data_IF_915990070233
#
_entry.id   IF_915990070233
#
_cell.length_a   1.000
_cell.length_b   1.000
_cell.length_c   1.000
_cell.angle_alpha   90.00
_cell.angle_beta   90.00
_cell.angle_gamma   90.00
#
_symmetry.space_group_name_H-M   'P 1'
#
loop_
_entity.id
_entity.type
_entity.pdbx_description
1 polymer ?
#
# COMPACT_ATOMS: atom_id res chain seq x y z
N UNK A 1 33.39 -13.91 40.65
CA UNK A 1 34.10 -14.15 39.44
C UNK A 1 32.89 -13.25 38.58
N UNK A 2 32.29 -12.42 38.40
CA UNK A 2 31.33 -11.99 37.82
C UNK A 2 31.49 -12.16 36.12
N UNK A 3 30.72 -12.99 35.15
CA UNK A 3 31.32 -12.80 33.45
C UNK A 3 30.25 -12.36 33.51
N UNK A 4 30.52 -11.24 32.68
CA UNK A 4 30.06 -10.26 31.69
C UNK A 4 29.87 -10.59 30.25
N UNK A 5 28.64 -11.28 29.89
CA UNK A 5 28.47 -11.61 28.70
C UNK A 5 28.28 -10.10 27.29
N UNK A 6 28.98 -9.92 27.11
CA UNK A 6 29.24 -8.96 26.02
C UNK A 6 27.51 -9.49 24.69
N UNK A 7 26.80 -9.00 24.59
CA UNK A 7 25.91 -9.09 23.90
C UNK A 7 26.53 -8.08 22.97
N UNK A 8 27.34 -8.84 21.82
CA UNK A 8 26.93 -7.93 20.50
C UNK A 8 26.23 -7.78 19.70
N UNK A 9 25.50 -6.48 19.79
CA UNK A 9 24.27 -6.52 18.78
C UNK A 9 24.81 -5.97 17.23
N UNK A 10 24.77 -7.16 16.59
CA UNK A 10 25.29 -6.92 15.22
C UNK A 10 24.01 -6.38 14.58
N UNK A 11 23.88 -5.34 13.81
CA UNK A 11 23.15 -4.63 12.50
C UNK A 11 22.22 -5.42 11.85
N UNK A 12 21.52 -6.20 11.58
CA UNK A 12 20.67 -7.01 10.87
C UNK A 12 20.93 -6.47 9.73
N UNK A 13 21.75 -6.73 8.70
CA UNK A 13 22.04 -6.21 7.51
C UNK A 13 20.27 -7.25 7.01
N UNK A 14 19.73 -6.51 5.52
CA UNK A 14 18.71 -7.68 5.02
C UNK A 14 19.39 -8.95 4.70
N UNK A 15 19.21 -9.90 5.23
CA UNK A 15 19.84 -11.05 5.00
C UNK A 15 18.39 -11.92 3.86
N UNK A 16 18.88 -11.84 2.39
CA UNK A 16 18.73 -13.12 1.84
C UNK A 16 18.46 -14.27 2.51
N UNK A 17 17.09 -14.76 3.70
CA UNK A 17 17.00 -15.65 4.11
C UNK A 17 16.06 -16.28 3.74
N UNK A 18 16.17 -17.46 3.14
CA UNK A 18 15.39 -18.42 2.83
C UNK A 18 13.97 -18.34 4.09
N UNK A 19 12.74 -18.19 3.14
CA UNK A 19 11.51 -17.35 3.56
C UNK A 19 11.51 -18.99 4.42
N UNK A 20 11.38 -19.86 4.09
CA UNK A 20 10.88 -20.87 5.30
C UNK A 20 11.71 -21.24 6.37
N UNK A 21 13.16 -20.78 6.42
CA UNK A 21 13.63 -20.42 8.43
C UNK A 21 13.09 -19.51 8.70
N UNK A 22 12.99 -17.93 7.74
CA UNK A 22 12.23 -17.18 8.42
C UNK A 22 11.02 -17.46 9.31
N UNK A 23 9.97 -17.80 8.38
CA UNK A 23 8.89 -18.40 8.82
C UNK A 23 8.68 -19.21 9.97
N UNK A 24 9.86 -20.76 10.24
CA UNK A 24 10.11 -21.28 11.13
C UNK A 24 10.70 -20.29 12.13
N UNK A 25 11.27 -19.79 12.45
CA UNK A 25 12.02 -18.64 13.52
C UNK A 25 10.82 -17.87 14.07
N UNK A 26 10.12 -17.51 13.24
CA UNK A 26 8.90 -16.35 13.58
C UNK A 26 7.73 -17.55 14.19
N UNK A 27 7.75 -18.26 13.95
CA UNK A 27 7.03 -19.23 15.12
C UNK A 27 7.62 -19.83 16.52
N UNK A 28 9.39 -20.01 16.51
CA UNK A 28 9.75 -20.51 17.70
C UNK A 28 9.94 -19.29 18.64
N UNK A 29 10.26 -18.02 17.99
CA UNK A 29 10.54 -16.90 18.77
C UNK A 29 9.34 -16.31 18.83
N UNK A 30 8.15 -16.57 18.35
CA UNK A 30 6.78 -15.76 18.66
C UNK A 30 7.02 -14.45 17.81
N UNK A 31 7.65 -14.20 17.12
CA UNK A 31 8.55 -12.87 16.07
C UNK A 31 7.34 -12.95 14.72
N UNK A 32 6.71 -11.98 14.47
CA UNK A 32 5.84 -11.76 13.47
C UNK A 32 7.32 -11.65 12.14
N UNK A 33 6.62 -11.96 11.11
CA UNK A 33 7.49 -12.06 9.62
C UNK A 33 7.13 -10.90 8.93
N UNK A 34 8.21 -9.86 8.27
CA UNK A 34 7.40 -8.86 7.00
C UNK A 34 8.06 -9.58 6.22
N UNK A 35 7.81 -10.11 4.88
CA UNK A 35 8.17 -10.24 3.57
C UNK A 35 8.49 -9.40 2.81
N UNK A 36 8.87 -8.54 2.37
CA UNK A 36 9.21 -7.93 0.83
C UNK A 36 9.44 -8.39 -0.68
N UNK A 37 8.23 -8.51 -1.17
CA UNK A 37 8.48 -9.87 -2.57
C UNK A 37 8.58 -8.56 -3.51
N UNK A 38 9.72 -9.44 -3.75
CA UNK A 38 10.21 -8.17 -5.73
C UNK A 38 9.88 -9.02 -6.91
N UNK A 39 10.66 -8.29 -7.55
CA UNK A 39 10.53 -9.33 -9.20
C UNK A 39 11.83 -8.68 -9.49
N UNK A 40 12.65 -9.32 -10.25
CA UNK A 40 13.61 -8.68 -11.47
C UNK A 40 12.95 -7.38 -12.71
N UNK A 41 14.14 -6.46 -12.60
CA UNK A 41 13.89 -5.42 -13.91
C UNK A 41 12.52 -4.89 -13.29
N UNK A 42 12.40 -4.33 -11.55
CA UNK A 42 11.11 -3.94 -11.19
C UNK A 42 11.51 -2.00 -10.45
N UNK A 43 11.42 -1.40 -11.56
CA UNK A 43 11.71 -0.01 -10.92
C UNK A 43 11.32 0.38 -9.36
N UNK A 44 10.24 0.13 -9.62
CA UNK A 44 9.50 0.48 -8.33
C UNK A 44 9.96 -0.47 -6.98
N UNK A 45 10.09 -1.06 -7.05
CA UNK A 45 10.93 -2.42 -6.49
C UNK A 45 12.12 -1.84 -5.66
N UNK A 46 12.69 -1.51 -6.74
CA UNK A 46 14.40 -0.49 -6.59
C UNK A 46 13.94 0.86 -5.77
N UNK A 47 13.01 1.58 -6.12
CA UNK A 47 12.17 2.91 -5.56
C UNK A 47 11.84 2.90 -3.77
N UNK A 48 10.74 1.51 -3.85
CA UNK A 48 10.42 1.09 -2.23
C UNK A 48 11.98 0.93 -1.84
N UNK A 49 12.88 0.00 -1.93
CA UNK A 49 14.05 -0.67 -1.27
C UNK A 49 14.72 0.91 -0.77
N UNK A 50 15.17 2.04 -1.66
CA UNK A 50 16.01 2.55 -1.58
C UNK A 50 15.33 3.88 -0.75
N UNK A 51 14.09 4.39 -0.76
CA UNK A 51 12.78 5.28 -0.59
C UNK A 51 12.51 5.09 0.87
N UNK A 52 12.07 3.99 0.98
CA UNK A 52 11.02 3.76 2.18
C UNK A 52 11.67 2.25 2.88
N UNK A 53 11.87 1.34 2.48
CA UNK A 53 12.81 -0.17 3.51
C UNK A 53 13.69 0.57 3.81
N UNK A 54 14.78 2.52 2.73
CA UNK A 54 15.96 2.27 3.17
C UNK A 54 16.45 3.30 4.47
N UNK A 55 14.93 3.92 4.63
CA UNK A 55 14.91 5.42 5.78
C UNK A 55 14.65 4.68 7.32
N UNK A 56 15.52 5.68 7.69
CA UNK A 56 15.46 5.35 9.47
C UNK A 56 14.54 4.95 10.24
N UNK A 57 13.46 5.43 10.48
CA UNK A 57 12.15 5.89 10.87
C UNK A 57 11.47 4.35 10.79
N UNK A 58 11.57 4.18 9.39
CA UNK A 58 11.05 3.37 8.79
C UNK A 58 11.81 1.76 9.26
N UNK A 59 12.62 1.62 9.11
CA UNK A 59 13.52 0.58 9.77
C UNK A 59 13.76 0.62 11.54
N UNK A 60 13.69 1.33 12.10
CA UNK A 60 13.31 1.48 13.69
C UNK A 60 11.81 1.18 13.71
N UNK A 61 10.55 1.82 13.27
CA UNK A 61 9.21 0.92 13.25
C UNK A 61 8.92 -0.55 13.02
N UNK A 62 10.11 -0.86 12.15
CA UNK A 62 10.11 -2.45 11.82
C UNK A 62 10.85 -3.36 12.86
N UNK A 63 11.35 -2.41 13.45
CA UNK A 63 12.11 -3.45 15.16
C UNK A 63 11.03 -4.58 15.71
N UNK A 64 11.30 -5.82 15.78
CA UNK A 64 10.65 -6.41 16.43
C UNK A 64 9.56 -7.71 15.08
N UNK A 65 10.41 -7.18 13.91
CA UNK A 65 9.60 -7.96 12.95
C UNK A 65 11.14 -8.77 12.49
N UNK A 66 10.96 -10.04 12.07
CA UNK A 66 12.00 -10.74 11.40
C UNK A 66 11.78 -10.25 10.16
N UNK A 67 13.16 -9.90 8.98
CA UNK A 67 12.41 -8.97 7.37
C UNK A 67 13.40 -10.03 7.00
N UNK A 68 12.46 -10.19 5.63
CA UNK A 68 13.05 -11.43 4.71
C UNK A 68 12.62 -10.77 3.07
N UNK A 69 13.31 -10.79 2.24
CA UNK A 69 13.03 -10.61 1.05
C UNK A 69 12.60 -11.83 -0.04
N UNK A 70 11.86 -11.84 -0.57
CA UNK A 70 11.67 -12.88 -1.67
C UNK A 70 11.89 -12.53 -3.52
N UNK A 71 11.95 -13.54 -4.52
CA UNK A 71 11.47 -12.99 -5.56
C UNK A 71 10.00 -13.99 -5.59
N UNK A 72 9.12 -12.87 -6.71
CA UNK A 72 7.64 -13.51 -6.82
C UNK A 72 7.59 -14.55 -7.46
N UNK A 73 9.08 -15.48 -8.24
CA UNK A 73 8.80 -16.39 -8.96
C UNK A 73 9.67 -18.01 -8.50
N UNK A 74 10.43 -17.91 -7.33
CA UNK A 74 10.75 -18.45 -6.78
C UNK A 74 10.05 -19.92 -6.10
N UNK A 75 10.33 -20.53 -5.66
CA UNK A 75 9.37 -21.64 -5.31
C UNK A 75 9.13 -21.68 -3.78
N UNK A 76 9.77 -20.68 -3.31
CA UNK A 76 8.73 -20.76 -1.56
C UNK A 76 7.93 -19.51 -1.38
N UNK A 77 7.85 -18.56 -2.61
CA UNK A 77 7.16 -17.07 -2.01
C UNK A 77 5.70 -18.08 -3.01
N UNK A 78 5.71 -19.09 -4.06
CA UNK A 78 4.70 -19.63 -4.46
C UNK A 78 4.14 -20.37 -3.49
N UNK A 79 5.10 -21.33 -2.70
CA UNK A 79 4.23 -21.92 -1.63
C UNK A 79 4.24 -21.54 -0.55
N UNK A 80 4.63 -20.93 -0.09
CA UNK A 80 4.34 -20.10 1.37
C UNK A 80 3.42 -18.62 1.40
N UNK A 81 3.52 -17.69 0.64
CA UNK A 81 2.94 -16.71 0.13
C UNK A 81 1.50 -16.72 -0.46
N UNK A 82 1.10 -15.37 -0.54
CA UNK A 82 -0.67 -15.52 -1.80
C UNK A 82 -0.33 -15.24 -2.99
N UNK A 83 -0.84 -15.80 -3.98
CA UNK A 83 -0.37 -15.43 -5.33
C UNK A 83 -0.30 -13.93 -5.83
N UNK A 84 0.78 -12.96 -6.05
CA UNK A 84 0.25 -11.27 -6.48
C UNK A 84 1.21 -11.50 -7.37
N UNK A 85 -0.03 -10.35 -8.26
CA UNK A 85 0.91 -10.21 -9.33
C UNK A 85 1.49 -9.23 -9.83
N UNK A 86 1.40 -8.27 -8.63
CA UNK A 86 2.14 -6.94 -8.54
C UNK A 86 3.68 -6.82 -7.76
N UNK A 87 4.13 -6.43 -7.94
CA UNK A 87 5.47 -6.27 -7.62
C UNK A 87 5.97 -4.52 -6.96
N UNK A 88 6.53 -3.94 -6.22
CA UNK A 88 6.72 -4.68 -4.87
C UNK A 88 5.53 -5.00 -4.16
N UNK A 89 5.16 -6.16 -3.56
CA UNK A 89 4.47 -6.27 -2.23
C UNK A 89 4.69 -6.71 -1.00
N UNK A 90 4.49 -6.56 -0.05
CA UNK A 90 4.70 -6.70 1.34
C UNK A 90 3.58 -7.52 1.66
N UNK A 91 4.25 -8.95 2.63
CA UNK A 91 3.38 -9.37 3.83
C UNK A 91 3.70 -9.04 5.22
N UNK A 92 2.72 -9.09 5.55
CA UNK A 92 3.15 -8.81 7.64
C UNK A 92 1.90 -10.34 7.41
N UNK A 93 2.71 -11.34 8.64
CA UNK A 93 2.73 -13.12 8.98
C UNK A 93 2.99 -12.86 10.04
N UNK A 94 1.78 -12.91 11.02
CA UNK A 94 1.38 -13.59 12.44
C UNK A 94 2.85 -15.08 12.45
N UNK A 95 3.29 -15.04 13.98
CA UNK A 95 3.83 -16.46 14.26
C UNK A 95 3.30 -17.40 13.92
N UNK A 96 1.80 -17.25 13.74
CA UNK A 96 0.77 -18.68 13.56
C UNK A 96 0.79 -18.79 12.12
N UNK A 97 1.92 -18.27 11.35
CA UNK A 97 1.59 -17.94 9.52
C UNK A 97 0.36 -17.81 9.17
N UNK A 98 -0.33 -16.85 10.03
CA UNK A 98 -1.52 -15.77 9.31
C UNK A 98 -0.89 -14.46 8.76
N UNK A 99 -1.20 -14.20 7.32
CA UNK A 99 -0.93 -12.94 6.46
C UNK A 99 -1.86 -11.96 7.29
N UNK A 100 -1.64 -10.88 7.72
CA UNK A 100 -2.58 -9.96 8.64
C UNK A 100 -2.64 -8.70 8.02
N UNK A 101 -1.68 -8.49 6.94
CA UNK A 101 -1.34 -7.08 6.16
C UNK A 101 -1.08 -7.73 5.17
N UNK A 102 -1.53 -7.02 3.28
CA UNK A 102 -0.88 -7.46 2.73
C UNK A 102 -0.60 -6.08 2.23
N UNK A 103 0.61 -4.94 1.65
CA UNK A 103 0.55 -3.89 1.18
C UNK A 103 0.87 -4.33 -0.69
N UNK A 104 0.78 -3.70 -1.42
CA UNK A 104 0.68 -3.45 -3.21
C UNK A 104 0.86 -2.76 -3.75
N UNK A 105 2.15 -2.31 -4.60
CA UNK A 105 3.13 -1.38 -4.78
C UNK A 105 3.92 -0.70 -4.31
N UNK A 106 4.52 0.41 -4.30
CA UNK A 106 5.49 0.94 -4.12
C UNK A 106 4.60 2.21 -2.98
N UNK A 107 4.81 2.61 -1.97
CA UNK A 107 4.13 3.11 -0.35
C UNK A 107 5.73 3.82 -0.56
N UNK A 108 5.59 5.50 -0.10
CA UNK A 108 6.47 6.47 0.69
C UNK A 108 6.38 5.93 1.97
N UNK A 109 7.29 6.35 2.30
CA UNK A 109 7.71 6.14 4.23
C UNK A 109 7.01 6.57 5.09
N UNK A 110 6.27 7.29 4.76
CA UNK A 110 4.89 7.27 6.05
C UNK A 110 3.82 6.78 5.70
N UNK A 111 3.62 6.61 4.63
CA UNK A 111 2.32 5.65 4.18
C UNK A 111 2.56 4.08 4.89
N UNK A 112 4.41 3.51 4.44
CA UNK A 112 4.50 2.31 4.62
C UNK A 112 4.54 2.36 6.71
N UNK A 113 4.95 3.61 7.44
CA UNK A 113 5.09 3.49 8.51
C UNK A 113 3.33 3.23 9.50
N UNK A 114 2.60 3.75 8.67
CA UNK A 114 0.97 3.38 8.68
C UNK A 114 0.37 2.17 8.88
N UNK A 115 1.24 1.30 7.69
CA UNK A 115 1.16 -0.29 7.52
C UNK A 115 1.81 -0.74 8.41
N UNK A 116 2.81 -0.58 8.91
CA UNK A 116 3.79 -1.16 10.05
C UNK A 116 3.11 -1.22 11.39
N UNK A 117 2.65 0.29 11.25
CA UNK A 117 1.47 0.17 13.06
C UNK A 117 0.12 -0.35 13.19
N UNK A 118 -0.18 -0.55 11.84
CA UNK A 118 -1.44 -1.55 11.71
C UNK A 118 -1.24 -2.94 11.96
N UNK A 119 -0.24 -3.27 11.68
CA UNK A 119 0.49 -4.43 11.21
C UNK A 119 0.58 -5.01 12.89
N UNK A 120 1.15 -3.79 13.85
CA UNK A 120 2.14 -4.15 14.73
C UNK A 120 0.69 -4.23 16.29
N UNK A 121 -0.84 -3.35 15.60
CA UNK A 121 -2.34 -3.56 16.27
C UNK A 121 -2.21 -4.68 15.86
N UNK A 122 -2.71 -5.23 14.90
CA UNK A 122 -3.07 -6.21 14.69
C UNK A 122 -2.77 -7.51 15.15
N UNK A 123 -1.11 -7.52 15.64
CA UNK A 123 -0.69 -8.75 16.35
C UNK A 123 -0.61 -8.26 18.02
N UNK A 124 -1.42 -7.42 18.69
CA UNK A 124 -1.18 -7.06 19.60
C UNK A 124 0.24 -6.63 20.79
N UNK A 125 1.16 -5.83 19.62
CA UNK A 125 2.40 -5.76 19.78
C UNK A 125 2.52 -4.70 20.94
N UNK A 126 3.42 -4.31 21.81
CA UNK A 126 3.40 -2.83 22.44
C UNK A 126 3.87 -1.80 21.60
N UNK A 127 2.18 -1.32 20.69
CA UNK A 127 2.89 -0.18 20.09
C UNK A 127 2.50 0.83 21.07
N UNK A 128 4.13 1.70 21.45
CA UNK A 128 3.89 2.58 22.93
C UNK A 128 3.33 3.76 22.00
N UNK A 129 2.93 4.40 23.01
CA UNK A 129 1.77 5.40 22.92
C UNK A 129 1.96 5.84 21.65
N UNK A 130 1.05 5.39 20.27
CA UNK A 130 1.01 5.83 19.04
C UNK A 130 0.70 7.20 19.14
N UNK A 131 1.63 8.19 18.79
CA UNK A 131 1.48 9.39 18.56
C UNK A 131 0.75 9.46 17.05
N UNK A 132 -0.50 9.35 17.24
CA UNK A 132 -1.29 9.42 16.11
C UNK A 132 -0.45 10.08 14.88
N UNK A 133 0.02 9.50 14.18
CA UNK A 133 0.71 10.39 12.98
C UNK A 133 -0.38 11.30 12.44
N UNK A 134 -0.38 12.61 12.55
CA UNK A 134 -1.54 13.59 12.31
C UNK A 134 -1.46 13.52 10.85
N UNK A 135 -2.96 12.85 10.31
CA UNK A 135 -2.80 12.35 8.72
C UNK A 135 -2.83 13.27 8.01
N UNK A 136 -2.27 14.74 8.27
CA UNK A 136 -2.01 15.65 7.50
C UNK A 136 -0.87 16.24 6.37
N UNK A 137 0.24 14.85 6.44
CA UNK A 137 1.53 14.63 5.57
C UNK A 137 1.51 13.94 4.77
N UNK A 138 0.71 12.91 4.57
CA UNK A 138 0.95 11.75 3.78
C UNK A 138 0.29 12.12 2.18
N UNK A 139 1.16 12.83 1.61
CA UNK A 139 0.55 13.59 -0.46
C UNK A 139 0.01 11.54 -0.89
N UNK A 140 -0.91 11.70 -1.40
CA UNK A 140 -1.71 10.76 -1.83
C UNK A 140 -0.97 10.45 -3.43
N UNK A 141 0.20 10.80 -3.86
CA UNK A 141 0.65 10.74 -4.83
C UNK A 141 0.98 9.32 -5.34
N UNK A 142 0.77 8.61 -4.42
CA UNK A 142 1.13 7.32 -4.78
C UNK A 142 -0.57 6.50 -5.57
N UNK A 143 -0.17 5.58 -6.69
CA UNK A 143 -1.72 5.30 -6.78
C UNK A 143 -1.70 3.94 -5.87
N UNK A 144 -3.13 3.57 -5.54
CA UNK A 144 -2.88 1.79 -4.94
C UNK A 144 -3.61 1.01 -5.86
N UNK A 145 -2.61 -0.06 -5.85
CA UNK A 145 -3.10 -1.16 -6.78
C UNK A 145 -4.29 -2.50 -6.70
N UNK A 146 -5.08 -2.02 -5.46
CA UNK A 146 -6.10 -3.08 -5.20
C UNK A 146 -7.04 -1.61 -4.26
N UNK A 147 -7.93 -2.17 -3.95
CA UNK A 147 -9.42 -1.34 -3.44
C UNK A 147 -8.99 -1.91 -1.82
N UNK A 148 -9.04 -2.89 -1.66
CA UNK A 148 -8.76 -3.93 -0.37
C UNK A 148 -7.82 -2.48 0.77
N UNK A 149 -6.80 -2.71 0.24
CA UNK A 149 -5.43 -1.66 0.59
C UNK A 149 -5.84 0.02 0.80
N UNK A 150 -6.45 0.49 -0.47
CA UNK A 150 -6.88 1.96 -0.18
C UNK A 150 -8.12 2.25 0.10
N UNK A 151 -8.67 1.37 0.73
CA UNK A 151 -9.56 1.38 1.62
C UNK A 151 -9.70 1.12 3.35
N UNK A 152 -8.45 0.52 3.92
CA UNK A 152 -7.89 0.22 5.07
C UNK A 152 -7.18 1.36 5.11
N UNK A 153 -6.40 2.05 4.24
CA UNK A 153 -5.18 3.17 4.22
C UNK A 153 -6.36 4.54 4.87
N UNK A 154 -7.62 4.81 3.70
CA UNK A 154 -8.48 5.73 3.85
C UNK A 154 -8.75 5.59 5.45
N UNK A 155 -9.22 4.32 6.04
CA UNK A 155 -10.03 4.18 7.31
C UNK A 155 -8.77 5.10 7.90
N UNK A 156 -7.28 4.29 8.08
CA UNK A 156 -6.84 4.81 9.07
C UNK A 156 -6.32 6.05 8.96
N UNK A 157 -6.35 6.86 8.04
CA UNK A 157 -6.00 8.41 7.54
C UNK A 157 -7.51 9.10 7.78
N UNK A 158 -8.23 8.54 8.07
CA UNK A 158 -9.28 9.64 7.75
C UNK A 158 -9.95 9.63 6.42
N UNK A 159 -9.25 9.64 5.29
CA UNK A 159 -9.18 9.85 3.83
C UNK A 159 -10.81 9.48 3.33
N UNK A 160 -10.81 9.56 2.07
CA UNK A 160 -12.13 9.14 1.35
C UNK A 160 -11.01 8.34 0.20
N UNK A 161 -12.14 8.02 -0.65
CA UNK A 161 -11.72 6.91 -1.94
C UNK A 161 -11.41 7.44 -3.21
N UNK A 162 -10.46 7.79 -3.62
CA UNK A 162 -11.06 7.69 -5.56
C UNK A 162 -10.77 6.97 -6.56
N UNK A 163 -11.40 6.16 -7.13
CA UNK A 163 -10.89 4.90 -7.21
C UNK A 163 -10.94 5.44 -9.16
N UNK A 164 -9.74 5.55 -9.70
CA UNK A 164 -10.37 5.73 -11.08
C UNK A 164 -10.20 4.78 -12.26
N UNK A 165 -11.12 4.29 -12.70
CA UNK A 165 -11.19 2.98 -13.88
C UNK A 165 -10.90 3.26 -15.02
N UNK A 166 -9.83 2.77 -15.34
CA UNK A 166 -9.21 2.54 -17.13
C UNK A 166 -9.35 1.53 -17.89
N UNK A 167 -9.65 2.22 -19.12
CA UNK A 167 -9.45 1.08 -19.89
C UNK A 167 -7.11 1.50 -20.71
N UNK A 168 -6.93 0.64 -20.65
CA UNK A 168 -5.99 1.08 -21.35
C UNK A 168 -5.54 1.40 -22.71
N UNK A 169 -6.04 0.87 -23.39
CA UNK A 169 -6.35 0.82 -24.93
C UNK A 169 -6.92 2.71 -24.66
N UNK A 170 -7.83 3.01 -23.99
CA UNK A 170 -8.70 4.17 -24.49
C UNK A 170 -7.45 5.21 -24.54
N UNK A 171 -7.41 6.01 -25.37
CA UNK A 171 -7.12 7.17 -25.39
C UNK A 171 -6.93 8.41 -24.67
N UNK A 172 -8.64 7.96 -24.30
CA UNK A 172 -9.25 9.16 -23.66
C UNK A 172 -8.90 8.54 -21.98
N UNK A 173 -8.04 7.45 -21.52
CA UNK A 173 -7.77 7.12 -20.02
C UNK A 173 -6.34 7.15 -20.33
N UNK A 174 -5.45 7.02 -21.25
CA UNK A 174 -4.09 7.56 -21.54
C UNK A 174 -3.92 9.60 -21.52
N UNK A 175 -4.97 10.31 -21.95
CA UNK A 175 -4.80 11.80 -21.83
C UNK A 175 -5.12 11.96 -20.38
N UNK A 176 -6.32 11.83 -20.19
CA UNK A 176 -6.74 11.82 -18.64
C UNK A 176 -5.76 11.91 -17.01
N UNK A 177 -4.88 10.74 -17.67
CA UNK A 177 -3.90 10.25 -16.49
C UNK A 177 -2.67 11.15 -16.46
N UNK A 178 -2.44 11.70 -18.35
CA UNK A 178 -1.27 12.18 -18.78
C UNK A 178 -1.23 13.86 -18.16
N UNK A 179 -2.63 14.52 -18.46
CA UNK A 179 -3.29 15.75 -18.40
C UNK A 179 -3.76 16.11 -17.03
N UNK A 180 -4.92 15.39 -16.80
CA UNK A 180 -6.10 15.73 -15.36
C UNK A 180 -5.01 15.32 -14.31
N UNK A 181 -5.11 14.03 -14.23
CA UNK A 181 -4.40 13.67 -12.79
C UNK A 181 -3.20 13.90 -12.40
N UNK A 182 -2.54 14.21 -13.45
CA UNK A 182 -1.15 14.95 -13.35
C UNK A 182 -0.90 16.22 -13.27
N UNK A 183 -2.12 17.19 -13.40
CA UNK A 183 -2.28 18.65 -13.04
C UNK A 183 -1.63 18.93 -11.87
N UNK A 184 -1.05 19.77 -11.38
CA UNK A 184 -0.86 20.21 -9.96
C UNK A 184 -1.96 20.61 -9.27
N UNK A 185 -2.33 21.49 -9.66
CA UNK A 185 -4.09 22.13 -8.85
C UNK A 185 -5.02 20.37 -8.48
N UNK A 186 -5.14 19.19 -9.79
CA UNK A 186 -5.89 18.27 -9.44
C UNK A 186 -5.26 17.82 -8.21
N UNK A 187 -3.85 17.59 -8.24
CA UNK A 187 -2.97 16.27 -7.12
C UNK A 187 -3.62 17.05 -5.91
N UNK A 188 -3.21 18.31 -5.85
CA UNK A 188 -3.36 19.63 -4.40
C UNK A 188 -4.99 18.74 -3.69
N UNK A 189 -5.55 19.30 -4.85
CA UNK A 189 -7.13 19.29 -4.56
C UNK A 189 -8.15 17.87 -3.97
N UNK A 190 -7.19 16.84 -4.66
CA UNK A 190 -7.54 15.79 -4.05
C UNK A 190 -6.50 14.78 -2.52
N UNK A 191 -6.25 15.58 -2.34
CA UNK A 191 -4.87 15.21 -1.01
C UNK A 191 -5.94 14.61 -0.05
N UNK A 192 -7.38 15.16 0.45
CA UNK A 192 -7.98 14.13 0.92
C UNK A 192 -8.46 12.63 0.37
N UNK A 193 -8.19 12.25 -0.68
CA UNK A 193 -8.58 11.30 -0.95
C UNK A 193 -7.65 10.10 -1.41
N UNK A 194 -7.65 8.60 -1.11
CA UNK A 194 -6.66 7.91 -1.62
C UNK A 194 -7.26 7.54 -3.04
N UNK A 195 -6.26 7.03 -3.88
CA UNK A 195 -6.00 7.10 -4.99
C UNK A 195 -5.94 5.45 -5.81
N UNK A 196 -7.33 4.86 -6.06
CA UNK A 196 -7.20 3.50 -6.93
C UNK A 196 -7.19 3.42 -8.02
N UNK A 197 -6.71 2.66 -8.76
CA UNK A 197 -6.35 2.51 -10.17
C UNK A 197 -6.70 0.94 -10.63
N UNK A 198 -7.88 0.92 -11.30
CA UNK A 198 -8.33 -0.41 -11.80
C UNK A 198 -8.68 -0.31 -13.14
N UNK A 199 -8.24 -1.88 -13.42
CA UNK A 199 -8.72 -1.95 -14.99
C UNK A 199 -10.54 -2.28 -14.83
N UNK A 200 -11.10 -1.92 -16.48
CA UNK A 200 -11.90 -2.20 -16.64
C UNK A 200 -12.65 -3.19 -16.74
N UNK A 201 -13.72 -3.54 -16.29
CA UNK A 201 -14.07 -5.38 -16.26
C UNK A 201 -13.20 -6.19 -15.61
N UNK A 202 -12.21 -5.73 -14.97
CA UNK A 202 -11.20 -6.97 -14.26
C UNK A 202 -12.12 -7.37 -13.13
N UNK A 203 -11.77 -8.04 -12.66
CA UNK A 203 -12.65 -9.34 -11.37
C UNK A 203 -12.80 -8.31 -9.87
N UNK A 204 -11.66 -7.40 -9.80
CA UNK A 204 -11.96 -6.52 -8.37
C UNK A 204 -12.51 -5.41 -8.65
N UNK A 205 -12.76 -4.81 -9.88
CA UNK A 205 -13.79 -3.64 -10.33
C UNK A 205 -15.05 -4.41 -9.98
N UNK A 206 -15.05 -5.27 -10.90
CA UNK A 206 -16.87 -6.18 -10.74
C UNK A 206 -17.01 -6.29 -9.42
N UNK A 207 -15.87 -7.07 -8.23
CA UNK A 207 -16.01 -6.94 -7.33
C UNK A 207 -17.14 -5.81 -6.46
N UNK A 208 -16.34 -5.18 -6.74
CA UNK A 208 -16.36 -3.73 -5.96
C UNK A 208 -17.49 -3.03 -6.64
N UNK A 209 -18.39 -3.39 -8.16
CA UNK A 209 -19.46 -2.71 -8.59
C UNK A 209 -19.13 -1.58 -9.15
N UNK A 210 -17.58 -1.71 -9.68
CA UNK A 210 -17.17 -0.21 -10.39
C UNK A 210 -16.55 -0.50 -11.28
N UNK A 211 -18.10 -0.99 -12.54
CA UNK A 211 -18.10 -1.67 -13.70
C UNK A 211 -18.85 -1.07 -15.11
N UNK A 212 -18.35 0.59 -14.93
CA UNK A 212 -18.41 1.62 -15.98
C UNK A 212 -18.78 1.02 -17.34
N UNK A 213 -19.65 1.26 -17.30
CA UNK A 213 -20.06 0.99 -19.16
C UNK A 213 -18.77 2.10 -20.14
N UNK A 214 -18.45 2.97 -19.87
CA UNK A 214 -17.26 4.12 -20.98
C UNK A 214 -16.18 3.83 -19.73
N UNK A 215 -14.85 4.26 -20.48
CA UNK A 215 -13.56 4.62 -19.57
C UNK A 215 -12.75 5.55 -20.30
N UNK A 216 -12.67 7.04 -19.50
CA UNK A 216 -11.75 6.45 -18.08
C UNK A 216 -13.37 7.09 -17.11
N UNK A 217 -13.39 6.29 -16.22
CA UNK A 217 -14.54 6.80 -14.91
C UNK A 217 -14.02 6.50 -13.77
N UNK A 218 -14.32 7.83 -12.87
CA UNK A 218 -13.80 8.20 -11.53
C UNK A 218 -14.85 7.75 -10.93
N UNK A 219 -14.63 7.36 -9.87
CA UNK A 219 -15.83 7.24 -8.77
C UNK A 219 -14.85 7.80 -7.31
N UNK A 220 -15.83 8.69 -6.59
CA UNK A 220 -15.42 9.49 -5.37
C UNK A 220 -16.59 8.39 -3.94
N UNK A 221 -15.86 7.87 -3.41
CA UNK A 221 -16.69 7.34 -1.85
C UNK A 221 -15.62 7.51 -0.54
N UNK A 222 -16.60 6.82 0.13
CA UNK A 222 -16.11 7.13 1.88
C UNK A 222 -15.49 6.08 1.94
N UNK A 223 -14.38 5.68 2.55
CA UNK A 223 -13.69 4.60 3.12
C UNK A 223 -14.34 3.23 3.66
N UNK A 224 -15.73 3.53 3.82
CA UNK A 224 -16.46 1.98 4.12
C UNK A 224 -17.46 2.17 2.78
N UNK A 225 -17.32 2.76 1.83
CA UNK A 225 -17.81 2.11 0.39
C UNK A 225 -18.96 3.43 0.19
N UNK A 226 -19.20 3.88 0.92
CA UNK A 226 -20.45 4.94 0.96
C UNK A 226 -20.17 5.94 -0.48
N UNK A 227 -20.91 6.17 -1.56
CA UNK A 227 -20.68 6.67 -3.16
C UNK A 227 -20.81 7.63 -2.64
N UNK A 228 -19.68 9.20 -3.16
CA UNK A 228 -19.78 10.50 -3.02
C UNK A 228 -20.26 11.23 -4.49
N UNK A 229 -19.89 10.79 -5.17
CA UNK A 229 -19.61 11.40 -6.74
C UNK A 229 -19.36 9.71 -7.81
N UNK A 230 -19.38 10.46 -9.21
CA UNK A 230 -18.94 9.32 -10.44
C UNK A 230 -18.98 10.29 -11.64
N UNK A 231 -17.80 10.79 -11.64
CA UNK A 231 -17.63 11.09 -13.18
C UNK A 231 -17.33 10.70 -14.44
N UNK A 232 -18.13 10.73 -15.03
CA UNK A 232 -18.39 9.55 -16.45
C UNK A 232 -17.69 10.06 -17.94
N UNK A 233 -16.96 9.45 -17.63
CA UNK A 233 -15.71 9.94 -19.41
C UNK A 233 -14.11 10.79 -19.13
N UNK A 234 -13.85 11.15 -20.07
CA UNK A 234 -12.85 12.53 -19.89
C UNK A 234 -13.16 13.64 -19.60
N UNK A 235 -12.18 13.86 -18.59
CA UNK A 235 -13.08 16.03 -18.39
C UNK A 235 -11.02 16.32 -18.22
N UNK A 236 -10.85 17.05 -19.05
CA UNK A 236 -9.36 18.37 -18.61
C UNK A 236 -9.99 19.07 -17.23
N UNK A 237 -8.60 19.18 -16.83
CA UNK A 237 -7.89 19.62 -15.21
C UNK A 237 -9.27 20.46 -15.12
N UNK A 238 -9.82 21.34 -15.65
CA UNK A 238 -10.59 22.52 -15.04
C UNK A 238 -11.99 22.13 -14.93
N UNK A 239 -12.52 20.96 -15.55
CA UNK A 239 -13.79 20.44 -15.44
C UNK A 239 -14.10 19.53 -14.69
N UNK A 240 -12.86 18.66 -14.32
CA UNK A 240 -12.54 17.44 -13.34
C UNK A 240 -12.55 18.39 -11.98
N UNK A 241 -11.82 19.93 -11.70
CA UNK A 241 -12.08 19.94 -10.33
C UNK A 241 -13.55 20.19 -10.15
N UNK A 242 -14.67 20.79 -11.20
CA UNK A 242 -16.26 20.44 -10.37
C UNK A 242 -16.25 19.50 -10.14
N UNK A 243 -16.16 17.76 -10.01
CA UNK A 243 -16.70 16.81 -9.52
C UNK A 243 -15.95 16.84 -8.32
N UNK A 244 -14.51 16.92 -8.45
CA UNK A 244 -13.96 17.06 -6.82
C UNK A 244 -14.18 17.59 -5.93
N UNK A 245 -14.67 18.86 -6.12
CA UNK A 245 -15.48 20.07 -5.43
C UNK A 245 -16.68 19.66 -4.95
N UNK A 246 -17.55 19.11 -6.01
CA UNK A 246 -18.66 18.06 -5.84
C UNK A 246 -18.55 17.16 -4.32
N UNK A 247 -17.79 16.17 -4.76
CA UNK A 247 -17.30 15.06 -3.98
C UNK A 247 -17.04 15.48 -2.31
N UNK A 248 -15.85 16.61 -2.25
CA UNK A 248 -16.13 17.28 -1.78
C UNK A 248 -16.90 17.63 -0.39
N UNK A 249 -17.95 18.84 -0.94
CA UNK A 249 -19.51 18.84 -0.59
C UNK A 249 -20.09 17.64 0.02
N UNK A 250 -19.71 16.11 -0.28
CA UNK A 250 -20.51 15.29 0.25
C UNK A 250 -19.91 14.58 1.51
N UNK A 251 -18.67 14.68 2.00
CA UNK A 251 -17.96 14.51 2.97
C UNK A 251 -19.06 15.18 4.17
#
# INVERSE_FOLDING_TARGET
>A
MKKIVLLIYVPVLLLSGDLKNALLEARQDHKPVMVYVKSDSCTYCDKMKDKTLGDLAVKDNLKGFILVTADKNEREAKQYLPATRYTPTVYFISPKFKVINTVKGYLGKDDFNLWINDSKNKLGMNVGSVKTLQSHSTKSENWFYDMASAEDYAKQTGKNVMVYVENRRSSWSKKMRKETLNDKTIKEALEDFVWVKLEKNSAEATTYGLSPKLAPTVYFRRANGKSLATAKGYFNPKDFMAWVNYAKGQI
#
